data_IF_279618479342
#
_entry.id   IF_279618479342
#
_cell.length_a   1.000
_cell.length_b   1.000
_cell.length_c   1.000
_cell.angle_alpha   90.00
_cell.angle_beta   90.00
_cell.angle_gamma   90.00
#
_symmetry.space_group_name_H-M   'P 1'
#
loop_
_entity.id
_entity.type
_entity.pdbx_description
1 polymer ?
#
# COMPACT_ATOMS: atom_id res chain seq x y z
N UNK A 1 23.73 -4.15 8.35
CA UNK A 1 23.76 -5.58 9.25
C UNK A 1 22.54 -6.09 9.64
N UNK A 2 22.27 -7.70 9.28
CA UNK A 2 21.27 -8.18 9.87
C UNK A 2 21.66 -9.01 11.41
N UNK A 3 20.50 -9.05 11.86
CA UNK A 3 20.17 -10.05 13.15
C UNK A 3 19.42 -10.78 12.81
N UNK A 4 19.92 -12.18 13.10
CA UNK A 4 19.10 -13.27 12.99
C UNK A 4 19.47 -13.89 13.72
N UNK A 5 17.84 -14.40 14.60
CA UNK A 5 17.87 -15.45 15.59
C UNK A 5 17.08 -16.67 14.74
N UNK A 6 16.63 -18.03 15.53
CA UNK A 6 16.09 -19.19 15.14
C UNK A 6 15.18 -19.34 16.30
N UNK A 7 14.10 -19.81 16.31
CA UNK A 7 13.10 -20.16 17.35
C UNK A 7 12.47 -21.18 17.51
N UNK A 8 11.91 -21.78 17.99
CA UNK A 8 11.20 -22.59 18.06
C UNK A 8 10.02 -22.79 16.74
N UNK A 9 8.81 -21.49 16.66
CA UNK A 9 8.08 -20.60 15.82
C UNK A 9 8.72 -20.40 14.45
N UNK A 10 9.78 -20.07 14.28
CA UNK A 10 10.18 -19.87 12.59
C UNK A 10 11.66 -18.78 13.42
N UNK A 11 11.65 -18.30 12.19
CA UNK A 11 13.20 -17.56 12.29
C UNK A 11 13.24 -16.10 12.46
N UNK A 12 13.54 -15.36 13.46
CA UNK A 12 13.91 -13.41 13.53
C UNK A 12 14.57 -13.39 12.90
N UNK A 13 14.44 -12.23 11.78
CA UNK A 13 15.24 -10.98 11.16
C UNK A 13 15.25 -9.48 11.77
N UNK A 14 16.08 -9.08 11.90
CA UNK A 14 16.21 -7.78 12.13
C UNK A 14 16.92 -6.99 11.60
N UNK A 15 16.44 -5.54 11.14
CA UNK A 15 17.55 -4.77 10.23
C UNK A 15 17.46 -3.43 10.73
N UNK A 16 18.48 -2.68 11.08
CA UNK A 16 18.50 -1.11 10.95
C UNK A 16 18.32 -0.44 10.12
N UNK A 17 17.79 0.84 10.04
CA UNK A 17 17.52 1.86 8.92
C UNK A 17 17.82 3.59 10.30
N UNK A 18 18.97 3.88 9.58
CA UNK A 18 18.80 5.35 10.37
C UNK A 18 17.78 6.15 9.91
N UNK A 19 17.48 5.95 8.65
CA UNK A 19 15.72 6.79 8.07
C UNK A 19 14.92 6.57 9.01
N UNK A 20 14.55 5.34 9.30
CA UNK A 20 13.87 4.93 10.44
C UNK A 20 14.03 5.29 12.00
N UNK A 21 15.31 5.39 11.96
CA UNK A 21 15.53 5.87 13.26
C UNK A 21 14.93 7.14 13.68
N UNK A 22 15.44 8.14 12.40
CA UNK A 22 14.75 9.60 12.67
C UNK A 22 13.19 9.83 12.75
N UNK A 23 12.61 9.04 12.06
CA UNK A 23 11.34 8.99 12.20
C UNK A 23 10.93 8.39 13.22
N UNK A 24 11.18 7.22 13.63
CA UNK A 24 10.91 7.00 15.23
C UNK A 24 11.12 7.54 16.68
N UNK A 25 12.09 8.64 16.21
CA UNK A 25 12.22 9.41 17.21
C UNK A 25 11.26 10.39 17.24
N UNK A 26 11.18 10.94 16.24
CA UNK A 26 10.24 12.01 15.94
C UNK A 26 8.87 11.47 16.48
N UNK A 27 8.19 10.42 16.52
CA UNK A 27 6.91 9.80 16.44
C UNK A 27 6.76 9.74 17.97
N UNK A 28 8.04 9.12 18.15
CA UNK A 28 8.23 9.03 20.24
C UNK A 28 8.52 10.60 20.90
N UNK A 29 9.23 11.32 20.45
CA UNK A 29 8.75 12.65 20.95
C UNK A 29 7.42 13.18 20.51
N UNK A 30 6.76 13.10 19.40
CA UNK A 30 5.27 13.83 19.45
C UNK A 30 4.67 12.51 20.36
N UNK A 31 4.99 11.50 20.90
CA UNK A 31 3.93 10.94 21.71
C UNK A 31 4.14 11.18 23.44
N UNK A 32 5.70 11.59 23.19
CA UNK A 32 5.82 12.03 24.72
C UNK A 32 5.09 13.15 24.97
N UNK A 33 5.52 14.39 24.35
CA UNK A 33 4.49 15.41 24.70
C UNK A 33 3.31 15.69 24.98
N UNK A 34 2.42 14.50 24.16
CA UNK A 34 1.14 14.14 23.90
C UNK A 34 0.81 13.71 25.38
N UNK A 35 1.75 12.42 26.24
CA UNK A 35 1.68 12.05 26.91
C UNK A 35 1.71 13.01 28.62
N UNK A 36 2.84 14.24 27.97
CA UNK A 36 3.24 15.19 29.20
C UNK A 36 1.66 16.07 29.07
N UNK A 37 1.28 16.75 27.86
CA UNK A 37 0.25 17.50 27.97
C UNK A 37 -0.98 16.92 28.36
N UNK A 38 -1.00 15.40 28.43
CA UNK A 38 -2.42 15.17 29.20
C UNK A 38 -2.49 14.70 30.90
N UNK A 39 -0.72 14.46 31.28
CA UNK A 39 -0.50 14.86 32.53
C UNK A 39 -0.62 15.94 33.18
N UNK A 40 -0.90 16.68 32.52
CA UNK A 40 -0.60 18.51 33.02
C UNK A 40 -2.34 18.97 32.97
N UNK A 41 -2.83 18.20 32.44
CA UNK A 41 -4.43 18.36 32.23
C UNK A 41 -5.08 18.09 32.70
N UNK A 42 -6.34 18.15 33.35
CA UNK A 42 -7.33 17.81 33.92
C UNK A 42 -7.92 16.32 33.74
N UNK A 43 -7.55 16.09 32.87
CA UNK A 43 -8.25 14.72 32.57
C UNK A 43 -6.64 13.73 32.39
N UNK A 44 -6.28 13.26 32.90
CA UNK A 44 -4.84 12.32 32.90
C UNK A 44 -5.90 10.82 32.76
N UNK A 45 -5.75 9.80 31.38
CA UNK A 45 -6.15 8.85 30.89
C UNK A 45 -5.16 7.93 30.67
N UNK A 46 -5.30 6.71 30.81
CA UNK A 46 -4.34 5.94 30.42
C UNK A 46 -4.33 5.69 28.88
N UNK A 47 -5.13 6.23 28.17
CA UNK A 47 -5.09 6.37 27.06
C UNK A 47 -3.61 6.90 25.80
N UNK A 48 -2.98 7.36 26.44
CA UNK A 48 -1.16 7.48 25.96
C UNK A 48 -0.18 6.32 26.59
N UNK A 49 0.46 6.07 25.38
CA UNK A 49 1.24 5.06 25.19
C UNK A 49 2.47 5.08 26.71
N UNK A 50 2.46 5.97 26.60
CA UNK A 50 3.74 6.69 27.94
C UNK A 50 3.56 6.38 29.11
N UNK A 51 2.56 6.46 29.24
CA UNK A 51 1.54 7.03 30.58
C UNK A 51 1.39 5.74 31.29
N UNK A 52 1.52 5.43 32.85
CA UNK A 52 1.44 4.25 33.91
C UNK A 52 0.06 4.86 34.69
N UNK A 53 -0.43 3.65 35.77
CA UNK A 53 -1.51 4.50 36.28
C UNK A 53 -0.34 3.77 37.89
N UNK A 54 -0.46 4.28 38.61
CA UNK A 54 0.16 4.37 40.42
C UNK A 54 -0.76 4.03 41.30
N UNK A 55 -0.46 3.28 42.17
CA UNK A 55 -0.85 2.49 42.95
C UNK A 55 -2.46 3.64 44.17
N UNK A 56 -2.41 4.44 43.29
CA UNK A 56 -3.30 5.67 44.03
C UNK A 56 -4.28 6.20 43.00
N UNK A 57 -4.67 5.80 41.79
CA UNK A 57 -5.55 6.04 40.98
C UNK A 57 -4.84 6.67 40.17
N UNK A 58 -3.44 7.67 40.08
CA UNK A 58 -2.84 8.94 39.60
C UNK A 58 -1.81 8.28 38.47
N UNK A 59 -1.42 9.36 37.64
CA UNK A 59 -0.59 8.96 36.01
C UNK A 59 0.69 9.73 36.51
N UNK A 60 1.62 8.99 35.68
CA UNK A 60 2.59 9.07 35.68
C UNK A 60 3.71 8.94 34.74
N UNK A 61 4.86 9.22 34.11
CA UNK A 61 5.18 8.93 32.83
C UNK A 61 6.21 7.18 33.01
N UNK A 62 6.23 6.37 32.50
CA UNK A 62 6.40 5.18 32.12
C UNK A 62 7.59 5.50 31.70
N UNK A 63 9.10 5.73 32.39
CA UNK A 63 10.56 5.65 31.54
C UNK A 63 11.09 4.78 31.08
N UNK A 64 10.65 3.23 32.02
CA UNK A 64 11.18 1.76 31.25
C UNK A 64 10.58 1.41 30.01
N UNK A 65 9.48 1.99 29.91
CA UNK A 65 8.99 1.91 28.18
C UNK A 65 9.33 3.57 27.19
N UNK A 66 9.76 4.30 27.81
CA UNK A 66 10.25 5.43 26.81
C UNK A 66 11.69 5.07 27.10
N UNK A 67 12.90 4.35 27.64
CA UNK A 67 14.01 3.85 27.39
C UNK A 67 14.29 2.82 26.64
N UNK A 68 13.05 1.87 26.66
CA UNK A 68 12.61 0.41 25.77
C UNK A 68 12.65 1.16 23.98
N UNK A 69 11.61 2.41 24.01
CA UNK A 69 11.02 2.69 22.78
C UNK A 69 12.41 3.05 21.97
N UNK A 70 13.23 3.64 22.89
CA UNK A 70 14.24 4.70 22.66
C UNK A 70 15.46 3.65 22.06
N UNK A 71 15.67 2.62 22.78
CA UNK A 71 16.46 1.63 22.19
C UNK A 71 16.26 0.80 21.13
N UNK A 72 14.61 0.61 20.67
CA UNK A 72 14.61 0.02 19.43
C UNK A 72 13.93 1.24 18.42
N UNK A 73 14.48 2.57 18.49
CA UNK A 73 14.62 3.06 17.55
C UNK A 73 15.53 2.56 16.05
N UNK A 74 14.42 2.42 15.20
CA UNK A 74 15.16 2.20 13.85
C UNK A 74 15.38 0.66 13.40
N UNK A 75 15.22 -0.14 14.76
CA UNK A 75 15.04 -1.65 14.71
C UNK A 75 13.89 -2.28 14.32
N UNK A 76 13.51 -3.15 12.99
CA UNK A 76 12.80 -3.40 12.57
C UNK A 76 12.68 -4.78 12.46
N UNK A 77 11.88 -5.86 13.13
CA UNK A 77 11.78 -7.65 13.35
C UNK A 77 10.83 -8.02 12.33
N UNK A 78 11.73 -8.85 12.11
CA UNK A 78 10.46 -10.12 10.90
C UNK A 78 10.38 -11.29 11.07
N UNK A 79 9.44 -12.19 11.52
CA UNK A 79 9.46 -13.20 11.52
C UNK A 79 8.94 -14.01 10.34
N UNK A 80 9.72 -15.34 10.31
CA UNK A 80 9.15 -16.06 9.04
C UNK A 80 9.72 -17.96 9.09
N UNK A 81 9.00 -18.36 8.35
CA UNK A 81 9.29 -19.51 8.53
C UNK A 81 10.08 -20.38 7.66
N UNK A 82 10.50 -19.53 6.65
CA UNK A 82 11.48 -19.45 5.79
C UNK A 82 12.77 -20.17 6.04
N UNK A 83 13.49 -21.51 5.45
CA UNK A 83 14.91 -21.93 5.63
C UNK A 83 15.93 -20.49 5.47
N UNK A 84 16.58 -19.76 6.12
CA UNK A 84 17.18 -18.90 5.57
C UNK A 84 19.21 -19.46 5.33
N UNK A 85 19.19 -20.69 5.38
CA UNK A 85 20.27 -21.26 4.46
C UNK A 85 20.54 -21.61 3.58
N UNK A 86 19.00 -20.92 2.69
CA UNK A 86 18.06 -21.19 1.05
C UNK A 86 18.21 -19.54 0.63
N UNK A 87 17.53 -19.23 1.58
CA UNK A 87 17.20 -17.77 1.25
C UNK A 87 17.72 -16.64 1.96
N UNK A 88 18.13 -15.45 1.83
CA UNK A 88 18.63 -14.18 1.77
C UNK A 88 17.78 -13.79 2.71
N UNK A 89 18.27 -13.21 4.03
CA UNK A 89 17.58 -11.79 4.91
C UNK A 89 16.83 -10.97 3.96
N UNK A 90 17.44 -10.36 2.80
CA UNK A 90 17.19 -9.01 2.43
C UNK A 90 15.82 -9.27 1.56
N UNK A 91 15.98 -10.77 0.86
CA UNK A 91 14.30 -10.95 0.78
C UNK A 91 13.26 -11.31 0.99
N UNK A 92 13.34 -11.72 2.70
CA UNK A 92 12.48 -11.69 3.65
C UNK A 92 12.40 -10.13 3.76
N UNK A 93 13.12 -9.42 3.77
CA UNK A 93 12.38 -7.94 3.82
C UNK A 93 11.54 -7.37 2.99
N UNK A 94 12.06 -7.25 1.94
CA UNK A 94 11.95 -7.05 0.54
C UNK A 94 10.65 -7.87 0.46
N UNK A 95 10.26 -8.51 0.63
CA UNK A 95 8.68 -9.32 0.64
C UNK A 95 8.19 -8.74 1.25
N UNK A 96 8.75 -8.59 2.55
CA UNK A 96 7.38 -7.94 3.43
C UNK A 96 7.31 -6.25 3.40
N UNK A 97 8.38 -5.74 2.11
CA UNK A 97 7.82 -4.66 1.90
C UNK A 97 7.31 -4.15 0.82
N UNK A 98 6.90 -5.70 0.01
CA UNK A 98 5.94 -5.49 -1.16
C UNK A 98 4.46 -5.38 -0.34
N UNK A 99 4.22 -5.86 0.42
CA UNK A 99 2.80 -5.71 1.40
C UNK A 99 1.86 -4.37 1.07
N UNK A 100 3.05 -3.30 1.08
CA UNK A 100 2.17 -2.09 0.62
C UNK A 100 1.41 -2.36 -0.65
N UNK A 101 1.53 -3.20 -1.71
CA UNK A 101 1.19 -3.17 -2.68
C UNK A 101 -0.31 -4.08 -2.54
N UNK A 102 -0.72 -4.49 -1.17
CA UNK A 102 -2.16 -4.75 -1.01
C UNK A 102 -2.89 -3.83 -0.36
N UNK A 103 -2.22 -2.91 0.77
CA UNK A 103 -2.83 -2.08 0.81
C UNK A 103 -3.25 -1.30 -0.47
N UNK A 104 -2.68 -0.98 -1.42
CA UNK A 104 -2.67 -0.16 -2.36
C UNK A 104 -3.78 -0.48 -3.08
N UNK A 105 -4.28 -1.78 -3.61
CA UNK A 105 -4.87 -2.76 -4.10
C UNK A 105 -6.14 -2.28 -3.29
N UNK A 106 -6.48 -2.71 -1.79
CA UNK A 106 -7.20 -2.08 -1.29
C UNK A 106 -8.04 -0.72 -1.38
N UNK A 107 -7.16 0.30 -1.20
CA UNK A 107 -7.20 1.56 -1.44
C UNK A 107 -8.72 1.75 -2.45
N UNK A 108 -7.65 1.36 -3.75
CA UNK A 108 -8.24 1.50 -5.16
C UNK A 108 -9.48 0.84 -5.11
N UNK A 109 -9.83 -0.24 -4.59
CA UNK A 109 -11.01 -0.96 -4.42
C UNK A 109 -11.79 -0.20 -4.34
N UNK A 110 -11.52 0.40 -2.62
CA UNK A 110 -12.48 1.37 -1.87
C UNK A 110 -12.90 2.56 -2.73
N UNK A 111 -11.80 3.46 -3.21
CA UNK A 111 -12.43 4.63 -3.60
C UNK A 111 -12.07 4.59 -5.46
N UNK A 112 -11.54 4.06 -6.10
CA UNK A 112 -11.57 4.39 -7.26
C UNK A 112 -12.57 3.54 -7.94
N UNK A 113 -12.64 2.46 -7.70
CA UNK A 113 -13.36 1.16 -7.94
C UNK A 113 -14.83 1.03 -7.68
N UNK A 114 -15.04 1.86 -6.17
CA UNK A 114 -16.23 1.91 -5.50
C UNK A 114 -16.89 0.46 -5.03
N UNK A 115 -15.99 -0.15 -4.83
CA UNK A 115 -16.01 -1.39 -3.89
C UNK A 115 -17.12 -1.76 -2.88
N UNK A 116 -17.57 -0.95 -2.49
CA UNK A 116 -18.77 -0.92 -1.35
C UNK A 116 -20.38 -0.60 -1.91
N UNK A 117 -20.67 -1.46 -1.64
CA UNK A 117 -21.76 -2.13 -2.81
C UNK A 117 -22.91 -0.77 -1.34
N UNK A 118 -23.40 0.23 -1.57
CA UNK A 118 -23.91 0.98 -0.58
C UNK A 118 -25.83 0.90 -1.04
N UNK A 119 -25.89 0.54 -2.04
CA UNK A 119 -26.95 0.30 -2.55
C UNK A 119 -27.97 -0.69 -3.10
N UNK A 120 -26.75 -2.08 -3.17
CA UNK A 120 -27.24 -3.39 -3.47
C UNK A 120 -27.65 -3.80 -2.49
N UNK A 121 -28.83 -4.43 -2.43
CA UNK A 121 -29.79 -5.28 -1.39
C UNK A 121 -29.56 -6.91 -1.81
N UNK A 122 -29.37 -7.13 -3.49
CA UNK A 122 -30.20 -9.03 -3.54
C UNK A 122 -28.24 -9.39 -3.40
N UNK A 123 -28.15 -10.69 -3.19
CA UNK A 123 -27.07 -11.34 -2.85
C UNK A 123 -26.63 -11.25 -4.15
N UNK A 124 -26.95 -11.89 -5.43
CA UNK A 124 -26.48 -11.36 -6.60
C UNK A 124 -25.79 -10.06 -7.46
N UNK A 125 -26.79 -9.43 -7.22
CA UNK A 125 -26.00 -7.95 -7.34
C UNK A 125 -24.66 -7.30 -6.72
N UNK A 126 -24.66 -7.84 -5.57
CA UNK A 126 -23.40 -8.22 -4.28
C UNK A 126 -22.39 -8.50 -5.20
N UNK A 127 -22.63 -9.99 -5.57
CA UNK A 127 -21.07 -10.78 -5.82
C UNK A 127 -20.75 -10.43 -7.90
N UNK A 128 -21.80 -9.89 -8.29
CA UNK A 128 -21.82 -9.22 -9.82
C UNK A 128 -20.71 -8.22 -9.62
N UNK A 129 -21.17 -6.81 -8.33
CA UNK A 129 -20.24 -6.10 -8.45
C UNK A 129 -18.98 -6.18 -7.69
N UNK A 130 -18.61 -7.04 -6.52
CA UNK A 130 -17.37 -7.76 -6.10
C UNK A 130 -16.62 -8.58 -7.38
N UNK A 131 -17.06 -8.90 -8.34
CA UNK A 131 -16.88 -9.51 -9.70
C UNK A 131 -16.17 -8.64 -10.55
N UNK A 132 -16.70 -7.55 -11.14
CA UNK A 132 -16.48 -6.51 -12.01
C UNK A 132 -15.45 -5.98 -11.12
N UNK A 133 -15.29 -5.17 -9.54
CA UNK A 133 -14.50 -4.35 -9.23
C UNK A 133 -13.22 -5.63 -9.13
N UNK A 134 -13.02 -6.96 -8.32
CA UNK A 134 -12.29 -7.71 -8.61
C UNK A 134 -11.11 -7.72 -10.14
N UNK A 135 -12.15 -8.00 -11.18
CA UNK A 135 -11.65 -7.61 -12.48
C UNK A 135 -10.99 -6.50 -13.01
N UNK A 136 -11.70 -5.41 -12.19
CA UNK A 136 -10.93 -4.34 -12.84
C UNK A 136 -9.55 -4.16 -11.80
N UNK A 137 -9.56 -4.31 -10.76
CA UNK A 137 -8.02 -4.67 -10.28
C UNK A 137 -7.18 -5.53 -10.85
N UNK A 138 -7.62 -6.62 -11.14
CA UNK A 138 -6.61 -7.37 -12.44
C UNK A 138 -6.24 -6.72 -13.58
N UNK A 139 -6.87 -5.95 -14.13
CA UNK A 139 -6.60 -5.96 -14.71
C UNK A 139 -5.70 -4.20 -15.20
N UNK A 140 -6.15 -3.41 -13.62
CA UNK A 140 -5.33 -2.54 -13.95
C UNK A 140 -3.82 -2.93 -13.04
N UNK A 141 -3.97 -4.03 -12.22
CA UNK A 141 -2.37 -4.74 -11.88
C UNK A 141 -2.16 -5.07 -13.12
N UNK A 142 -2.26 -6.25 -13.97
CA UNK A 142 -1.73 -6.64 -15.30
C UNK A 142 -0.97 -5.09 -16.06
N UNK A 143 -1.78 -4.03 -16.12
CA UNK A 143 -1.33 -2.83 -16.99
C UNK A 143 -0.19 -2.40 -16.74
N UNK A 144 -0.35 -2.27 -14.97
CA UNK A 144 0.92 -1.54 -13.75
C UNK A 144 2.56 -2.39 -14.47
N UNK A 145 1.72 -3.84 -14.37
CA UNK A 145 3.37 -4.68 -14.47
C UNK A 145 3.89 -4.61 -15.98
N UNK A 146 2.90 -4.45 -16.90
CA UNK A 146 3.00 -4.64 -18.50
C UNK A 146 3.80 -3.22 -18.83
N UNK A 147 3.37 -1.78 -18.53
CA UNK A 147 4.01 -0.48 -18.98
C UNK A 147 4.93 0.32 -17.74
N UNK A 148 4.81 -0.44 -16.55
CA UNK A 148 5.49 -0.41 -15.50
C UNK A 148 5.34 1.51 -15.09
N UNK A 149 4.51 1.47 -15.06
CA UNK A 149 3.58 3.14 -15.06
C UNK A 149 2.40 3.12 -14.42
N UNK A 150 1.86 4.11 -13.44
CA UNK A 150 0.56 4.13 -12.74
C UNK A 150 -0.36 4.18 -13.84
N UNK A 151 -1.52 3.36 -13.12
CA UNK A 151 -2.63 3.19 -14.55
C UNK A 151 -3.20 5.08 -14.45
N UNK A 152 -3.47 5.69 -13.65
CA UNK A 152 -3.86 7.05 -14.03
C UNK A 152 -2.99 7.74 -15.26
N UNK A 153 -2.06 7.21 -15.34
CA UNK A 153 -1.01 7.73 -16.27
C UNK A 153 -1.35 7.10 -17.88
N UNK A 154 -1.62 5.97 -17.66
CA UNK A 154 -1.55 4.53 -18.60
C UNK A 154 -2.95 5.37 -19.18
N UNK A 155 -4.00 5.07 -18.64
CA UNK A 155 -5.10 5.87 -19.05
C UNK A 155 -5.33 7.10 -19.42
N UNK A 156 -4.53 7.90 -19.06
CA UNK A 156 -4.75 9.27 -19.70
C UNK A 156 -4.01 9.29 -21.18
N UNK A 157 -2.80 8.66 -21.61
CA UNK A 157 -2.31 8.30 -22.37
C UNK A 157 -3.31 7.70 -23.35
N UNK A 158 -3.74 6.40 -22.83
CA UNK A 158 -4.63 5.69 -23.47
C UNK A 158 -5.78 6.58 -24.46
N UNK A 159 -6.02 7.72 -23.38
CA UNK A 159 -6.93 8.92 -23.98
C UNK A 159 -7.11 9.41 -25.16
N UNK A 160 -5.63 9.62 -25.29
CA UNK A 160 -5.03 10.46 -26.59
C UNK A 160 -5.08 9.64 -27.85
N UNK A 161 -4.89 8.13 -27.54
CA UNK A 161 -5.53 7.27 -28.70
C UNK A 161 -6.72 7.15 -28.87
N UNK A 162 -7.51 7.92 -29.67
CA UNK A 162 -8.49 7.69 -30.13
C UNK A 162 -8.78 7.11 -31.80
N UNK A 163 -10.06 6.41 -31.83
CA UNK A 163 -10.06 5.83 -32.85
C UNK A 163 -11.79 6.17 -33.81
N UNK A 164 -12.17 7.02 -34.19
CA UNK A 164 -13.06 7.43 -34.91
C UNK A 164 -13.42 6.11 -35.84
N UNK A 165 -14.73 5.60 -35.82
CA UNK A 165 -14.69 4.26 -36.95
C UNK A 165 -16.30 4.87 -37.38
N UNK A 166 -16.38 5.53 -38.38
CA UNK A 166 -18.21 5.91 -38.82
C UNK A 166 -18.14 4.65 -40.23
N UNK A 167 -19.51 4.32 -39.63
CA UNK A 167 -20.16 3.04 -40.41
C UNK A 167 -21.76 3.70 -41.11
N UNK A 168 -21.41 3.54 -42.95
CA UNK A 168 -22.25 4.32 -43.38
C UNK A 168 -23.48 3.24 -43.21
N UNK A 169 -24.89 3.07 -42.78
CA UNK A 169 -26.18 2.28 -42.45
C UNK A 169 -26.81 1.69 -43.49
N UNK A 170 -26.59 2.74 -44.92
CA UNK A 170 -27.08 2.33 -46.16
C UNK A 170 -26.20 1.47 -47.11
N UNK A 171 -25.15 1.09 -47.00
CA UNK A 171 -23.53 1.24 -47.69
C UNK A 171 -22.84 -0.44 -47.15
N UNK A 172 -23.07 -0.08 -45.97
CA UNK A 172 -22.30 -1.32 -44.38
C UNK A 172 -20.80 -0.80 -44.74
N UNK A 173 -20.50 0.02 -45.85
CA UNK A 173 -18.83 0.44 -45.49
C UNK A 173 -18.90 1.12 -44.16
N UNK A 174 -17.27 1.21 -43.97
CA UNK A 174 -16.64 1.29 -42.50
C UNK A 174 -15.54 2.17 -42.84
N UNK A 175 -15.10 3.27 -42.40
CA UNK A 175 -14.26 4.30 -42.47
C UNK A 175 -13.90 4.58 -41.06
N UNK A 176 -12.40 4.02 -40.83
CA UNK A 176 -11.67 4.26 -39.64
C UNK A 176 -10.64 5.13 -39.66
N UNK A 177 -10.73 6.21 -38.25
CA UNK A 177 -9.51 7.35 -39.16
C UNK A 177 -8.85 7.60 -37.34
N UNK A 178 -7.49 7.19 -37.25
CA UNK A 178 -7.06 7.55 -35.77
C UNK A 178 -6.59 8.62 -36.20
N UNK A 179 -6.24 8.66 -34.62
CA UNK A 179 -5.43 10.06 -34.18
C UNK A 179 -4.34 10.55 -34.63
N UNK A 180 -3.66 11.50 -34.90
CA UNK A 180 -2.50 12.20 -35.88
C UNK A 180 -1.06 12.12 -34.98
N UNK A 181 -1.51 11.97 -33.52
CA UNK A 181 -0.11 12.95 -33.39
C UNK A 181 0.36 11.38 -31.73
N UNK A 182 0.64 10.26 -32.25
CA UNK A 182 1.36 9.63 -31.80
C UNK A 182 2.89 9.79 -30.55
N UNK A 183 2.73 10.34 -29.77
CA UNK A 183 4.00 10.79 -29.15
C UNK A 183 5.06 9.18 -29.16
N UNK A 184 5.89 9.62 -29.00
CA UNK A 184 7.42 8.61 -28.53
C UNK A 184 6.91 7.66 -27.58
N UNK A 185 6.34 8.29 -26.37
CA UNK A 185 5.76 7.41 -25.31
C UNK A 185 4.81 6.63 -25.67
N UNK A 186 3.95 6.91 -26.44
CA UNK A 186 2.86 6.59 -26.91
C UNK A 186 3.00 5.32 -27.48
N UNK A 187 3.55 4.84 -28.37
CA UNK A 187 4.50 4.56 -29.43
C UNK A 187 4.67 3.35 -28.95
N UNK A 188 5.76 3.36 -27.79
CA UNK A 188 6.36 2.13 -26.31
C UNK A 188 5.23 1.87 -26.06
N UNK A 189 4.60 2.65 -25.55
CA UNK A 189 3.34 2.24 -24.12
C UNK A 189 2.35 0.93 -24.68
N UNK A 190 1.67 1.27 -26.51
CA UNK A 190 1.23 0.56 -27.38
C UNK A 190 2.09 -0.80 -27.87
N UNK A 191 3.32 -0.44 -28.07
CA UNK A 191 4.07 -1.78 -28.24
C UNK A 191 4.11 -2.72 -27.04
N UNK A 192 4.45 -2.11 -25.65
CA UNK A 192 4.33 -2.71 -24.24
C UNK A 192 2.85 -3.69 -23.70
N UNK A 193 1.96 -3.20 -24.77
CA UNK A 193 0.42 -3.90 -24.24
C UNK A 193 -0.03 -4.71 -25.56
N UNK A 194 1.26 -4.68 -26.86
CA UNK A 194 1.59 -5.92 -27.90
C UNK A 194 -0.33 -5.41 -28.48
N UNK A 195 -0.70 -4.25 -28.48
CA UNK A 195 -1.82 -3.89 -29.41
C UNK A 195 -1.70 -3.71 -30.87
N UNK A 196 -2.53 -3.72 -31.49
CA UNK A 196 -2.27 -3.78 -33.65
C UNK A 196 -2.44 -2.38 -33.65
N UNK A 197 -2.17 -1.73 -32.89
CA UNK A 197 -2.72 -0.03 -32.86
C UNK A 197 -1.34 0.17 -33.84
#
# INVERSE_FOLDING_TARGET
GYFIESSKFGTFVANYSAGRAKKDKHDREKQLEKAKTKLKGKTATKATKFVKVTKKASYALNSNLIEKAELMEGIKGYYTNLDLNTIEPEMVISRYHDLWHVEKAFRMAKTDLMARPIYHFKKESIKAHLLVVFLSLCMGRALEITTNQSIARTIAMLWEVEDITLVDRKTSDSYTKRSATMTKELKLLLAKLKSAY
#
